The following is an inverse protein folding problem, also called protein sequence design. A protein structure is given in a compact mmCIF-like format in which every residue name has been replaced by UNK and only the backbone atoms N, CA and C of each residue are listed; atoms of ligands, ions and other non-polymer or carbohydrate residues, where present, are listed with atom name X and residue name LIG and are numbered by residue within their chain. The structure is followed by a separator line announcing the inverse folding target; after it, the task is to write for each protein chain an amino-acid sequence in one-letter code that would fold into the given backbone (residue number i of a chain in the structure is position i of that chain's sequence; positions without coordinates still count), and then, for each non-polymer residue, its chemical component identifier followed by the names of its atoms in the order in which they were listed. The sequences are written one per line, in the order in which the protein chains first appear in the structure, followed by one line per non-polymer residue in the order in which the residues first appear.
data_IF_014244432990
#
_entry.id   IF_014244432990
#
_cell.length_a   1.000
_cell.length_b   1.000
_cell.length_c   1.000
_cell.angle_alpha   90.00
_cell.angle_beta   90.00
_cell.angle_gamma   90.00
#
_symmetry.space_group_name_H-M   'P 1'
#
loop_
_entity.id
_entity.type
_entity.pdbx_description
1 polymer ?
#
# COMPACT_ATOMS: atom_id res chain seq x y z
N UNK A 1 16.59 -17.52 3.52
CA UNK A 1 16.39 -16.23 3.84
C UNK A 1 17.94 -15.76 3.49
N UNK A 2 18.14 -14.57 3.06
CA UNK A 2 19.58 -13.91 2.44
C UNK A 2 20.43 -13.57 3.00
N UNK A 3 19.75 -13.62 4.65
CA UNK A 3 21.16 -13.28 5.42
C UNK A 3 21.01 -11.60 5.93
N UNK A 4 20.50 -10.88 5.49
CA UNK A 4 20.20 -9.54 5.87
C UNK A 4 20.29 -9.46 7.47
N UNK A 5 19.97 -9.95 8.53
CA UNK A 5 19.98 -10.39 9.62
C UNK A 5 20.85 -10.81 11.10
N UNK A 6 21.95 -11.02 9.91
CA UNK A 6 23.47 -12.16 10.48
C UNK A 6 24.23 -11.09 11.49
N UNK A 7 24.22 -9.68 11.41
CA UNK A 7 25.32 -9.01 12.34
C UNK A 7 23.73 -8.40 13.69
N UNK A 8 24.46 -8.56 14.94
CA UNK A 8 23.57 -7.59 15.54
C UNK A 8 23.62 -6.04 15.53
N UNK A 9 24.36 -5.26 14.98
CA UNK A 9 24.02 -3.98 14.41
C UNK A 9 23.08 -3.84 13.93
N UNK A 10 22.60 -4.31 13.16
CA UNK A 10 21.66 -4.24 11.72
C UNK A 10 20.66 -4.42 12.83
N UNK A 11 20.36 -5.84 13.15
CA UNK A 11 19.26 -5.75 14.40
C UNK A 11 18.96 -4.68 15.39
N UNK A 12 19.94 -4.26 16.01
CA UNK A 12 19.72 -3.22 17.10
C UNK A 12 19.06 -1.95 15.95
N UNK A 13 20.03 -1.65 15.16
CA UNK A 13 19.63 -0.01 14.58
C UNK A 13 17.85 -0.63 13.61
N UNK A 14 17.81 -1.96 12.95
CA UNK A 14 16.46 -2.05 12.36
C UNK A 14 15.48 -1.23 13.64
N UNK A 15 15.73 -2.38 14.77
CA UNK A 15 14.71 -2.39 15.86
C UNK A 15 14.58 -0.14 16.50
N UNK A 16 15.72 0.24 16.46
CA UNK A 16 15.22 1.72 16.95
C UNK A 16 14.72 2.50 15.96
N UNK A 17 15.15 2.12 14.49
CA UNK A 17 14.47 2.50 13.50
C UNK A 17 12.75 2.42 13.22
N UNK A 18 12.47 1.21 13.36
CA UNK A 18 10.90 0.85 13.60
C UNK A 18 10.40 1.63 14.74
N UNK A 19 10.90 1.54 15.85
CA UNK A 19 10.08 2.19 16.93
C UNK A 19 9.72 3.82 17.00
N UNK A 20 10.94 4.11 16.29
CA UNK A 20 11.08 5.64 15.58
C UNK A 20 9.80 5.81 14.49
N UNK A 21 9.86 5.14 13.78
CA UNK A 21 9.34 4.97 12.73
C UNK A 21 7.53 5.15 12.86
N UNK A 22 7.65 3.99 13.76
CA UNK A 22 5.85 3.82 14.28
C UNK A 22 5.04 4.90 15.07
N UNK A 23 6.18 5.53 15.62
CA UNK A 23 5.72 6.98 16.34
C UNK A 23 5.19 8.24 15.32
N UNK A 24 6.00 8.50 14.45
CA UNK A 24 6.24 9.19 13.67
C UNK A 24 5.12 8.98 12.57
N UNK A 25 4.48 7.78 12.26
CA UNK A 25 3.31 8.04 11.14
C UNK A 25 2.03 7.75 12.05
N UNK A 26 2.24 7.38 13.54
CA UNK A 26 1.04 7.92 14.45
C UNK A 26 0.38 9.29 14.30
N UNK A 27 1.95 9.92 14.97
CA UNK A 27 1.56 11.08 14.66
C UNK A 27 1.12 12.02 13.67
N UNK A 28 1.74 11.60 12.65
CA UNK A 28 1.34 12.64 11.32
C UNK A 28 0.14 11.66 10.76
N UNK A 29 -0.20 10.89 11.18
CA UNK A 29 -1.80 10.33 11.06
C UNK A 29 -2.67 10.74 11.52
N UNK A 30 -2.46 11.10 12.88
CA UNK A 30 -2.76 11.33 13.95
C UNK A 30 -3.61 13.25 13.48
N UNK A 31 -2.83 13.85 12.86
CA UNK A 31 -2.35 15.25 12.47
C UNK A 31 -2.98 15.47 11.12
N UNK A 32 -3.21 14.41 10.30
CA UNK A 32 -3.40 14.34 8.83
C UNK A 32 -3.65 13.23 8.45
N UNK A 33 -4.32 12.48 8.28
CA UNK A 33 -4.30 10.86 7.43
C UNK A 33 -3.76 11.04 6.02
N UNK A 34 -4.43 12.01 5.12
CA UNK A 34 -3.82 12.15 3.69
C UNK A 34 -2.38 12.58 3.63
N UNK A 35 -1.70 13.26 4.47
CA UNK A 35 -0.41 13.13 4.95
C UNK A 35 0.32 11.96 4.92
N UNK A 36 -0.31 11.23 5.96
CA UNK A 36 0.81 10.10 5.87
C UNK A 36 0.74 9.10 4.97
N UNK A 37 -0.78 9.09 4.14
CA UNK A 37 -0.74 8.07 3.27
C UNK A 37 -0.22 8.38 2.20
N UNK A 38 -0.02 10.04 2.02
CA UNK A 38 1.09 10.41 0.86
C UNK A 38 2.68 10.13 1.18
N UNK A 39 2.97 10.35 2.41
CA UNK A 39 4.26 10.32 2.99
C UNK A 39 4.55 8.53 2.41
N UNK A 40 3.66 7.70 2.79
CA UNK A 40 3.89 6.04 2.54
C UNK A 40 3.86 6.10 1.16
N UNK A 41 2.94 6.77 0.43
CA UNK A 41 3.01 6.58 -1.12
C UNK A 41 4.61 6.63 -1.72
N UNK A 42 5.02 7.48 -0.68
CA UNK A 42 6.28 8.14 -1.42
C UNK A 42 7.30 6.80 -0.87
N UNK A 43 7.66 6.74 -0.11
CA UNK A 43 8.23 5.17 0.57
C UNK A 43 8.01 4.23 -0.30
N UNK A 44 6.61 3.66 -0.63
CA UNK A 44 6.57 2.46 -1.45
C UNK A 44 7.27 2.87 -2.82
N UNK A 45 6.30 4.19 -3.18
CA UNK A 45 7.75 4.59 -4.90
C UNK A 45 9.01 4.44 -5.06
N UNK A 46 9.98 4.89 -3.54
CA UNK A 46 11.18 4.70 -3.35
C UNK A 46 11.49 2.97 -3.20
N UNK A 47 10.88 2.42 -2.24
CA UNK A 47 11.05 0.82 -2.95
C UNK A 47 10.80 0.27 -4.22
N UNK A 48 10.12 0.57 -5.02
CA UNK A 48 9.63 0.05 -6.16
C UNK A 48 11.14 0.55 -7.08
N UNK A 49 11.54 1.50 -7.37
CA UNK A 49 12.50 1.91 -8.10
C UNK A 49 13.91 1.61 -7.45
N UNK A 50 14.01 1.18 -5.99
CA UNK A 50 15.25 0.36 -5.43
C UNK A 50 15.11 -0.64 -6.05
N UNK A 51 13.91 -1.61 -6.10
CA UNK A 51 14.24 -2.79 -6.45
C UNK A 51 14.39 -2.92 -8.46
N UNK A 52 13.73 -1.98 -8.69
CA UNK A 52 13.60 -2.18 -10.64
C UNK A 52 14.97 -2.06 -10.62
N UNK A 53 15.87 -0.67 -9.71
CA UNK A 53 17.34 -0.37 -10.44
C UNK A 53 18.29 -1.86 -9.90
N UNK A 54 18.07 -2.70 -8.84
CA UNK A 54 18.58 -3.60 -8.75
C UNK A 54 18.44 -4.79 -9.58
N UNK A 55 17.06 -5.03 -10.10
CA UNK A 55 16.76 -6.32 -10.95
C UNK A 55 17.36 -5.72 -12.32
N UNK A 56 17.53 -4.52 -12.42
CA UNK A 56 18.31 -4.16 -13.89
C UNK A 56 20.06 -4.21 -13.60
N UNK A 57 20.11 -4.18 -12.54
CA UNK A 57 21.79 -4.41 -12.38
C UNK A 57 22.18 -5.87 -12.43
N UNK A 58 21.48 -6.68 -11.17
CA UNK A 58 21.75 -8.27 -10.93
C UNK A 58 20.66 -9.52 -11.83
N UNK A 59 19.94 -8.55 -12.49
CA UNK A 59 19.07 -9.18 -13.33
C UNK A 59 19.27 -11.15 -13.41
N UNK A 60 20.67 -10.81 -14.40
CA UNK A 60 21.55 -12.29 -14.72
C UNK A 60 21.89 -13.26 -13.93
N UNK A 61 22.43 -12.42 -12.76
CA UNK A 61 23.03 -13.65 -11.85
C UNK A 61 21.57 -14.07 -10.69
N UNK A 62 20.62 -12.88 -10.21
CA UNK A 62 19.52 -13.79 -9.69
C UNK A 62 18.69 -14.79 -10.53
N UNK A 63 18.92 -14.93 -11.83
CA UNK A 63 17.88 -16.22 -12.11
C UNK A 63 19.04 -17.62 -12.10
N UNK A 64 20.35 -17.57 -11.77
CA UNK A 64 20.90 -18.61 -11.45
C UNK A 64 20.61 -18.92 -10.25
N UNK A 65 19.91 -18.11 -9.42
CA UNK A 65 20.26 -18.52 -8.00
C UNK A 65 18.40 -19.12 -7.51
N UNK A 66 18.63 -20.11 -6.72
CA UNK A 66 17.07 -20.49 -6.17
C UNK A 66 16.80 -19.51 -5.64
N UNK A 67 15.04 -19.83 -5.74
CA UNK A 67 14.05 -18.86 -5.08
C UNK A 67 14.14 -19.27 -3.72
N UNK A 68 14.21 -18.69 -2.81
CA UNK A 68 13.86 -18.86 -1.34
C UNK A 68 12.54 -19.92 -0.84
N UNK A 69 12.82 -20.54 -0.15
CA UNK A 69 11.14 -21.66 0.52
C UNK A 69 10.44 -20.65 0.82
N UNK A 70 10.21 -19.93 1.53
CA UNK A 70 9.77 -19.03 2.24
C UNK A 70 8.94 -17.94 1.39
N UNK A 71 9.40 -17.58 0.59
CA UNK A 71 9.21 -16.46 -0.83
C UNK A 71 8.08 -17.48 -2.09
N UNK A 72 8.30 -18.85 -2.19
CA UNK A 72 7.54 -19.85 -2.51
C UNK A 72 6.45 -19.89 -2.41
N UNK A 73 6.16 -20.05 -0.77
CA UNK A 73 5.56 -20.26 -0.17
C UNK A 73 4.42 -19.05 0.10
N UNK A 74 4.71 -18.21 0.69
CA UNK A 74 3.94 -17.12 0.12
C UNK A 74 3.23 -16.52 -0.68
N UNK A 75 3.80 -16.50 -2.01
CA UNK A 75 3.45 -16.24 -3.65
C UNK A 75 2.67 -17.25 -4.18
N UNK A 76 2.61 -18.31 -3.67
CA UNK A 76 2.18 -19.74 -4.92
C UNK A 76 1.56 -20.85 -2.93
N UNK A 77 1.37 -20.57 -2.53
CA UNK A 77 0.86 -21.56 -1.26
C UNK A 77 -0.11 -20.70 -0.25
N UNK A 78 -1.23 -21.54 -0.39
CA UNK A 78 -2.58 -20.90 0.36
C UNK A 78 -3.96 -20.32 -0.25
N UNK A 79 -4.62 -19.57 0.73
CA UNK A 79 -5.35 -18.65 0.80
C UNK A 79 -4.29 -17.09 0.37
N UNK A 80 -4.54 -16.64 -1.21
CA UNK A 80 -4.42 -15.29 -1.26
C UNK A 80 -5.25 -14.48 -1.32
N UNK A 81 -6.98 -14.41 -0.68
CA UNK A 81 -7.50 -13.47 -0.36
C UNK A 81 -6.74 -12.11 0.09
N UNK A 82 -5.52 -12.30 1.04
CA UNK A 82 -5.37 -11.19 1.43
C UNK A 82 -4.64 -10.60 0.68
N UNK A 83 -3.65 -10.80 -0.28
CA UNK A 83 -2.90 -10.73 -1.29
C UNK A 83 -3.86 -9.74 -2.04
N UNK A 84 -5.01 -10.33 -2.58
CA UNK A 84 -5.63 -9.89 -3.46
C UNK A 84 -6.12 -8.54 -2.84
N UNK A 85 -6.42 -8.57 -1.47
CA UNK A 85 -7.51 -7.68 -0.59
C UNK A 85 -6.43 -6.35 -0.75
N UNK A 86 -5.15 -6.21 -0.93
CA UNK A 86 -3.97 -4.96 -0.71
C UNK A 86 -4.04 -4.40 -1.68
N UNK A 87 -4.83 -5.05 -3.25
CA UNK A 87 -4.57 -4.60 -4.74
C UNK A 87 -5.91 -4.06 -4.94
N UNK A 88 -6.13 -2.57 -4.37
CA UNK A 88 -6.92 -1.42 -4.95
C UNK A 88 -6.69 -1.46 -6.21
N UNK A 89 -5.73 -1.43 -7.26
CA UNK A 89 -6.05 -1.36 -8.64
C UNK A 89 -6.31 -1.97 -9.42
N UNK A 90 -7.17 -3.19 -9.10
CA UNK A 90 -7.09 -4.47 -10.16
C UNK A 90 -8.24 -5.35 -9.63
N UNK A 91 -8.56 -6.29 -10.73
CA UNK A 91 -9.58 -6.83 -10.25
C UNK A 91 -9.27 -8.61 -9.21
N UNK A 92 -9.95 -8.97 -7.98
CA UNK A 92 -9.53 -10.29 -7.52
C UNK A 92 -9.02 -11.14 -8.28
N UNK A 93 -7.91 -12.24 -7.60
CA UNK A 93 -7.85 -13.18 -8.78
C UNK A 93 -7.02 -12.86 -9.94
N UNK A 94 -7.05 -11.71 -10.55
CA UNK A 94 -6.18 -11.34 -11.55
C UNK A 94 -4.47 -11.52 -11.49
N UNK A 95 -3.68 -11.47 -10.82
CA UNK A 95 -2.27 -11.46 -10.24
C UNK A 95 -2.24 -12.85 -9.77
N UNK A 96 -1.26 -13.85 -10.16
CA UNK A 96 -0.94 -14.96 -9.22
C UNK A 96 0.34 -15.00 -9.42
N UNK A 97 1.81 -14.87 -8.71
CA UNK A 97 2.70 -14.42 -9.23
C UNK A 97 3.30 -15.70 -8.86
N UNK A 98 4.42 -15.91 -10.16
CA UNK A 98 5.22 -17.63 -10.13
C UNK A 98 6.43 -17.22 -9.84
N UNK A 99 7.27 -18.77 -9.23
CA UNK A 99 8.35 -18.58 -8.85
C UNK A 99 9.01 -19.68 -9.16
N UNK A 100 10.24 -19.15 -10.06
CA UNK A 100 11.35 -20.11 -10.79
C UNK A 100 12.24 -20.38 -10.04
N UNK A 101 12.73 -18.52 -9.86
CA UNK A 101 13.92 -18.38 -9.39
C UNK A 101 14.28 -17.05 -8.47
N UNK A 102 15.18 -16.52 -8.36
CA UNK A 102 15.38 -15.75 -7.14
C UNK A 102 14.98 -13.93 -7.61
N UNK A 103 15.14 -14.24 -9.34
CA UNK A 103 14.64 -12.92 -10.09
C UNK A 103 13.41 -12.90 -9.80
N UNK A 104 12.70 -14.11 -9.85
CA UNK A 104 11.14 -13.69 -9.75
C UNK A 104 10.70 -13.06 -8.45
N UNK A 105 11.45 -13.90 -7.07
CA UNK A 105 10.94 -13.10 -6.24
C UNK A 105 11.20 -11.60 -5.84
N UNK A 106 12.40 -10.97 -6.41
CA UNK A 106 12.44 -9.27 -6.31
C UNK A 106 12.02 -8.94 -7.38
N UNK A 107 11.54 -9.32 -8.47
CA UNK A 107 10.40 -9.14 -9.53
C UNK A 107 8.87 -8.94 -9.09
N UNK A 108 8.59 -9.91 -8.00
CA UNK A 108 7.56 -9.67 -7.34
C UNK A 108 7.32 -8.85 -6.63
N UNK A 109 8.24 -8.68 -5.48
CA UNK A 109 8.09 -7.73 -4.17
C UNK A 109 8.24 -6.60 -5.42
N UNK A 110 9.12 -5.84 -5.67
CA UNK A 110 9.15 -4.91 -7.04
C UNK A 110 7.41 -4.50 -7.74
N UNK A 111 6.83 -5.46 -7.45
CA UNK A 111 5.07 -4.91 -8.50
C UNK A 111 4.43 -5.10 -7.09
N UNK A 112 4.62 -5.66 -5.91
CA UNK A 112 4.12 -5.30 -4.99
C UNK A 112 4.46 -4.16 -4.41
N UNK A 113 5.30 -3.50 -4.56
CA UNK A 113 5.16 -1.82 -4.24
C UNK A 113 4.55 -1.25 -5.21
N UNK A 114 4.26 -1.64 -6.38
CA UNK A 114 3.82 -0.71 -7.34
C UNK A 114 2.01 -0.59 -7.08
N UNK A 115 1.72 -1.48 -6.49
CA UNK A 115 0.11 -2.28 -6.14
C UNK A 115 0.32 -0.80 -4.62
N UNK A 116 1.34 -1.53 -4.07
CA UNK A 116 1.11 -0.52 -2.55
C UNK A 116 0.90 0.59 -2.91
N UNK A 117 1.95 1.48 -3.90
CA UNK A 117 1.72 2.69 -4.17
C UNK A 117 0.40 3.38 -4.28
N UNK A 118 0.05 2.50 -5.75
CA UNK A 118 -1.35 2.68 -6.12
C UNK A 118 -2.88 2.60 -4.58
N UNK A 119 -2.76 1.53 -3.73
CA UNK A 119 -2.92 1.61 -2.68
C UNK A 119 -3.37 2.84 -1.67
N UNK A 120 -1.75 3.64 -1.64
CA UNK A 120 -1.87 4.64 -0.53
C UNK A 120 -2.00 5.41 -0.93
N UNK A 121 -2.02 5.60 -2.76
CA UNK A 121 -3.22 6.81 -3.27
C UNK A 121 -4.33 7.07 -3.03
N UNK A 122 -5.00 5.61 -3.41
CA UNK A 122 -6.70 5.43 -3.47
C UNK A 122 -6.76 5.86 -1.42
N UNK A 123 -5.96 5.91 -0.68
CA UNK A 123 -5.71 6.08 0.44
C UNK A 123 -6.41 7.70 1.11
N UNK A 124 -5.79 7.92 0.13
CA UNK A 124 -5.90 9.80 0.61
C UNK A 124 -7.06 10.28 -0.18
N UNK A 125 -7.89 9.83 -0.29
CA UNK A 125 -8.97 10.27 -0.52
C UNK A 125 -10.32 9.64 0.05
N UNK A 126 -11.59 10.17 0.52
CA UNK A 126 -11.86 9.53 1.65
C UNK A 126 -13.15 8.31 0.65
N UNK A 127 -13.00 7.39 1.27
CA UNK A 127 -14.55 6.36 0.59
C UNK A 127 -13.76 5.93 -1.06
N UNK A 128 -12.80 6.21 -0.87
CA UNK A 128 -12.44 5.35 -2.51
C UNK A 128 -11.58 4.32 -2.30
N UNK A 129 -11.45 3.55 -0.94
CA UNK A 129 -11.02 2.50 -0.45
C UNK A 129 -12.16 1.04 -0.69
N UNK A 130 -12.07 -0.21 -1.36
CA UNK A 130 -13.37 -0.78 -1.58
C UNK A 130 -12.68 -2.26 -1.76
N UNK A 131 -13.07 -2.84 -1.43
CA UNK A 131 -12.94 -4.28 -1.49
C UNK A 131 -12.34 -5.01 -2.70
N UNK A 132 -11.84 -5.34 -3.72
CA UNK A 132 -11.22 -5.98 -4.56
C UNK A 132 -12.72 -6.79 -4.99
N UNK A 133 -12.95 -7.94 -3.79
CA UNK A 133 -14.16 -8.84 -3.40
C UNK A 133 -15.40 -8.12 -3.08
N UNK A 134 -15.42 -6.87 -2.83
CA UNK A 134 -16.90 -6.32 -3.20
C UNK A 134 -17.70 -6.16 -4.08
N UNK A 135 -17.18 -7.07 -5.36
CA UNK A 135 -17.95 -7.23 -6.39
C UNK A 135 -18.51 -8.61 -6.35
N UNK A 136 -19.72 -8.70 -5.60
CA UNK A 136 -20.25 -9.96 -5.53
C UNK A 136 -21.68 -9.51 -5.85
N UNK A 137 -22.60 -9.32 -6.65
CA UNK A 137 -23.98 -8.94 -6.91
C UNK A 137 -24.25 -8.01 -7.89
N UNK A 138 -23.64 -7.86 -9.21
CA UNK A 138 -24.24 -7.52 -10.52
C UNK A 138 -23.73 -8.79 -11.24
N UNK A 139 -25.37 -9.08 -11.81
CA UNK A 139 -25.06 -10.14 -13.06
C UNK A 139 -24.26 -9.72 -14.22
N UNK A 140 -23.42 -10.61 -14.79
CA UNK A 140 -22.70 -10.20 -15.88
C UNK A 140 -23.18 -10.31 -17.10
N UNK A 141 -24.44 -9.21 -16.93
CA UNK A 141 -25.49 -8.66 -18.01
C UNK A 141 -25.73 -7.54 -18.34
N UNK A 142 -24.77 -6.66 -18.33
CA UNK A 142 -24.48 -4.98 -18.38
C UNK A 142 -23.58 -4.32 -18.38
N UNK A 143 -22.08 -4.07 -19.10
CA UNK A 143 -21.39 -2.80 -19.71
C UNK A 143 -21.86 -1.78 -19.95
N UNK A 144 -22.69 -0.76 -19.12
CA UNK A 144 -22.35 0.62 -19.50
C UNK A 144 -20.96 0.84 -18.88
N UNK A 145 -20.19 1.44 -19.94
CA UNK A 145 -19.12 2.34 -19.77
C UNK A 145 -19.59 3.50 -19.15
N UNK A 146 -19.82 3.58 -17.54
CA UNK A 146 -20.11 5.09 -17.09
C UNK A 146 -18.65 5.33 -16.61
N UNK A 147 -17.91 6.18 -16.91
CA UNK A 147 -17.12 7.04 -16.30
C UNK A 147 -18.29 8.13 -15.63
N UNK A 148 -18.57 7.60 -14.52
CA UNK A 148 -19.46 8.62 -13.42
C UNK A 148 -18.59 8.51 -12.35
N UNK A 149 -18.23 9.63 -12.54
CA UNK A 149 -17.74 9.96 -10.83
C UNK A 149 -18.69 9.79 -9.97
N UNK A 150 -18.93 9.20 -8.84
CA UNK A 150 -19.97 9.52 -7.97
C UNK A 150 -19.79 11.22 -6.72
N UNK A 151 -20.29 11.48 -7.59
CA UNK A 151 -20.03 13.10 -6.56
C UNK A 151 -20.48 13.18 -5.24
N UNK A 152 -20.12 12.27 -4.30
CA UNK A 152 -20.04 11.77 -3.11
C UNK A 152 -19.73 13.91 -2.54
N UNK A 153 -20.70 14.78 -1.70
CA UNK A 153 -20.59 15.51 -1.31
C UNK A 153 -18.92 15.37 -0.52
N UNK A 154 -18.11 16.60 -1.02
CA UNK A 154 -16.60 16.34 0.10
C UNK A 154 -17.26 16.60 1.24
N UNK A 155 -16.98 15.64 1.87
CA UNK A 155 -17.08 15.61 3.56
C UNK A 155 -15.27 15.79 3.55
N UNK A 156 -14.64 16.97 3.95
CA UNK A 156 -13.22 17.06 3.68
C UNK A 156 -12.82 16.56 5.05
N UNK A 157 -11.75 15.45 4.93
CA UNK A 157 -11.28 14.91 6.35
C UNK A 157 -10.60 15.47 7.14
N UNK A 158 -11.02 16.42 8.08
CA UNK A 158 -10.75 16.86 9.56
C UNK A 158 -9.77 16.40 10.35
N UNK A 159 -8.62 16.14 10.30
CA UNK A 159 -8.22 15.76 11.09
C UNK A 159 -7.91 16.40 12.46
N UNK A 160 -7.23 16.28 13.03
CA UNK A 160 -7.14 16.83 14.86
C UNK A 160 -7.21 18.37 14.53
N UNK A 161 -6.32 19.07 13.46
CA UNK A 161 -6.31 20.46 13.46
C UNK A 161 -7.10 21.20 12.65
N UNK A 162 -8.23 20.55 11.54
CA UNK A 162 -9.10 21.19 11.17
C UNK A 162 -10.53 20.65 11.79
N UNK A 163 -10.30 19.98 12.78
CA UNK A 163 -11.97 19.67 13.74
C UNK A 163 -10.99 21.15 14.55
N UNK A 164 -10.33 21.22 15.42
CA UNK A 164 -9.78 22.34 15.83
C UNK A 164 -10.42 23.80 15.61
N UNK A 165 -9.91 24.01 14.08
CA UNK A 165 -9.74 25.17 13.14
C UNK A 165 -11.54 25.38 12.92
N UNK A 166 -12.24 24.26 13.17
CA UNK A 166 -13.74 24.21 12.66
C UNK A 166 -14.63 24.62 13.98
N UNK A 167 -14.18 23.89 15.19
CA UNK A 167 -14.46 24.39 16.38
C UNK A 167 -14.35 25.60 17.12
N UNK A 168 -12.92 25.99 16.72
CA UNK A 168 -13.06 27.91 17.02
C UNK A 168 -13.59 28.45 15.77
N UNK A 169 -14.27 28.17 14.98
CA UNK A 169 -14.97 29.13 14.06
C UNK A 169 -16.66 29.16 14.05
N UNK A 170 -17.05 28.56 15.09
CA UNK A 170 -18.54 28.53 15.44
C UNK A 170 -18.84 30.00 15.74
N UNK A 171 -20.00 30.51 14.99
CA UNK A 171 -20.39 32.21 14.59
C UNK A 171 -21.21 32.36 16.01
N UNK A 172 -20.98 32.97 16.43
CA UNK A 172 -21.61 33.99 17.10
C UNK A 172 -23.31 34.04 17.12
N UNK A 173 -24.59 32.73 17.72
CA UNK A 173 -25.65 32.74 17.56
C UNK A 173 -26.19 34.38 18.23
N UNK A 174 -26.55 35.00 17.06
CA UNK A 174 -27.50 36.86 17.23
C UNK A 174 -28.39 36.48 17.90
N UNK A 175 -28.64 36.38 19.14
CA UNK A 175 -29.77 36.06 20.25
C UNK A 175 -30.72 37.87 20.53
N UNK A 176 -31.65 37.46 19.48
CA UNK A 176 -33.21 38.62 19.98
C UNK A 176 -32.90 40.09 19.02
#
# INVERSE_FOLDING_TARGET
ELGGNSLWFDRFLAQHIAVFYYFMIVVMYAISPRMAYHFSECVEMHAFETYDKFLKRQGDELKKLPAPEVAVKYYTEGDLYLFDEFQTARPPNSRRPKIDNLYDVFLNIRDDEAEHCKTMKACQTHGNLRSPHSYQDVDSHNIPNDDSGCIVPEADCEGIVDCLKKSATLPQKTMK
#
